data_IF_608859371090
#
_entry.id   IF_608859371090
#
_cell.length_a   1.000
_cell.length_b   1.000
_cell.length_c   1.000
_cell.angle_alpha   90.00
_cell.angle_beta   90.00
_cell.angle_gamma   90.00
#
_symmetry.space_group_name_H-M   'P 1'
#
loop_
_entity.id
_entity.type
_entity.pdbx_description
1 polymer ?
#
# COMPACT_ATOMS: atom_id res chain seq x y z
N UNK A 1 -9.11 9.72 -7.18
CA UNK A 1 -8.64 8.14 -6.82
C UNK A 1 -8.55 8.22 -5.02
N UNK A 2 -7.56 8.61 -4.95
CA UNK A 2 -6.87 8.33 -3.11
C UNK A 2 -7.74 9.54 -2.69
N UNK A 3 -8.58 10.58 -3.11
CA UNK A 3 -8.89 11.44 -2.37
C UNK A 3 -10.58 10.86 -1.49
N UNK A 4 -10.78 9.98 -1.81
CA UNK A 4 -12.34 9.68 -1.76
C UNK A 4 -11.94 8.01 -0.97
N UNK A 5 -10.66 7.53 -1.29
CA UNK A 5 -10.55 5.88 -0.60
C UNK A 5 -10.51 6.11 1.09
N UNK A 6 -11.22 5.47 1.87
CA UNK A 6 -10.57 4.76 3.25
C UNK A 6 -9.73 4.41 3.31
N UNK A 7 -9.10 2.73 2.71
CA UNK A 7 -8.22 2.38 2.42
C UNK A 7 -7.19 2.09 1.26
N UNK A 8 -6.26 2.21 0.92
CA UNK A 8 -5.18 2.19 0.21
C UNK A 8 -4.22 0.26 0.17
N UNK A 9 -4.55 -0.31 -0.71
CA UNK A 9 -3.94 -1.46 -0.80
C UNK A 9 -2.87 -1.12 -1.61
N UNK A 10 -1.52 -1.21 -0.90
CA UNK A 10 -0.40 -1.46 -2.02
C UNK A 10 -0.06 -2.85 -1.90
N UNK A 11 -0.61 -3.47 -3.46
CA UNK A 11 -0.26 -4.68 -3.78
C UNK A 11 1.23 -5.53 -4.41
N UNK A 12 1.52 -6.19 -4.25
CA UNK A 12 2.53 -6.95 -5.22
C UNK A 12 3.83 -6.52 -3.91
N UNK A 13 3.87 -6.15 -2.59
CA UNK A 13 4.60 -6.27 -1.90
C UNK A 13 5.71 -7.32 -2.19
N UNK A 14 5.99 -8.90 -2.65
CA UNK A 14 6.79 -9.57 -3.13
C UNK A 14 7.23 -9.40 -3.90
N UNK A 15 7.27 -8.14 -4.81
CA UNK A 15 8.50 -8.10 -5.87
C UNK A 15 9.17 -6.67 -5.50
N UNK A 16 9.36 -5.74 -3.84
CA UNK A 16 10.12 -5.26 -3.42
C UNK A 16 12.02 -5.40 -3.82
N UNK A 17 11.54 -6.74 -3.85
CA UNK A 17 13.14 -7.48 -3.54
C UNK A 17 13.78 -6.78 -5.22
N UNK A 18 12.83 -6.87 -6.11
CA UNK A 18 13.33 -6.93 -7.48
C UNK A 18 12.87 -5.38 -8.26
N UNK A 19 12.87 -4.77 -7.59
CA UNK A 19 12.23 -2.88 -7.68
C UNK A 19 12.90 -2.02 -6.94
N UNK A 20 13.24 -0.82 -7.60
CA UNK A 20 13.28 0.40 -6.79
C UNK A 20 11.83 1.04 -6.31
N UNK A 21 11.41 0.27 -5.95
CA UNK A 21 10.36 1.20 -4.92
C UNK A 21 10.15 1.67 -3.46
N UNK A 22 10.24 2.90 -3.25
CA UNK A 22 9.71 3.08 -1.79
C UNK A 22 8.52 2.72 -1.36
N UNK A 23 8.24 2.43 -0.12
CA UNK A 23 7.08 1.72 0.01
C UNK A 23 6.53 3.30 1.14
N UNK A 24 7.79 3.82 2.20
CA UNK A 24 7.22 4.93 3.16
C UNK A 24 7.18 6.28 2.29
N UNK A 25 7.68 6.49 0.99
CA UNK A 25 7.14 7.34 0.37
C UNK A 25 5.75 7.36 -0.32
N UNK A 26 5.43 5.92 -0.98
CA UNK A 26 4.35 5.74 -1.20
C UNK A 26 3.22 6.01 -0.46
N UNK A 27 3.29 5.69 0.75
CA UNK A 27 2.51 5.67 1.87
C UNK A 27 2.11 6.89 2.52
N UNK A 28 3.30 7.94 2.32
CA UNK A 28 3.56 9.44 2.75
C UNK A 28 2.47 10.22 1.34
N UNK A 29 2.93 10.18 0.42
CA UNK A 29 1.95 10.24 -0.73
C UNK A 29 0.66 9.97 -0.61
N UNK A 30 0.12 9.20 -0.16
CA UNK A 30 -1.29 8.53 -0.22
C UNK A 30 -1.62 9.70 1.44
N UNK A 31 -1.37 9.46 2.06
CA UNK A 31 -1.33 10.46 3.09
C UNK A 31 -1.63 11.61 3.00
N UNK A 32 -0.68 12.54 2.31
CA UNK A 32 -0.98 13.66 1.79
C UNK A 32 -2.20 14.07 0.89
N UNK A 33 -2.59 13.07 0.09
CA UNK A 33 -3.62 12.87 -1.24
C UNK A 33 -4.88 13.15 0.22
N UNK A 34 -5.09 12.26 1.13
CA UNK A 34 -6.10 11.95 1.57
C UNK A 34 -5.02 12.18 3.11
N UNK A 35 -5.49 12.82 4.01
CA UNK A 35 -4.95 12.85 5.36
C UNK A 35 -5.85 11.68 6.38
N UNK A 36 -5.30 10.79 7.04
CA UNK A 36 -5.53 10.05 7.87
C UNK A 36 -6.06 8.83 6.78
N UNK A 37 -5.91 8.42 5.65
CA UNK A 37 -5.78 7.20 5.21
C UNK A 37 -5.31 6.30 5.34
N UNK A 38 -5.79 5.25 5.29
CA UNK A 38 -4.75 3.87 6.00
C UNK A 38 -4.56 3.14 4.34
N UNK A 39 -3.34 2.66 4.68
CA UNK A 39 -2.30 2.01 3.76
C UNK A 39 -2.11 0.32 4.18
N UNK A 40 -2.74 -0.71 3.59
CA UNK A 40 -2.15 -1.83 3.73
C UNK A 40 -1.51 -2.16 2.52
N UNK A 41 -0.36 -3.26 2.88
CA UNK A 41 0.78 -4.03 2.33
C UNK A 41 0.28 -5.10 1.87
N UNK A 42 0.12 -5.59 0.88
CA UNK A 42 -0.81 -6.93 0.62
C UNK A 42 0.61 -7.67 -0.62
N UNK A 43 0.13 -9.08 -0.44
CA UNK A 43 1.00 -9.92 -1.86
C UNK A 43 -0.17 -10.92 -1.78
N UNK A 44 -0.46 -10.93 -3.09
CA UNK A 44 -1.62 -11.92 -3.12
C UNK A 44 -1.30 -13.46 -3.33
N UNK A 45 0.50 -13.48 -4.29
CA UNK A 45 0.82 -14.53 -4.05
C UNK A 45 1.66 -15.25 -3.35
N UNK A 46 1.92 -14.35 -2.31
CA UNK A 46 2.62 -14.78 -1.16
C UNK A 46 1.88 -14.96 0.53
N UNK A 47 0.48 -14.39 0.12
CA UNK A 47 -0.36 -14.18 1.21
C UNK A 47 -0.58 -13.14 2.51
N UNK A 48 0.72 -12.81 2.61
CA UNK A 48 0.88 -11.32 2.91
C UNK A 48 -0.08 -9.87 3.02
N UNK A 49 -0.61 -9.81 4.55
CA UNK A 49 -1.66 -8.61 4.60
C UNK A 49 -3.00 -9.01 4.19
N UNK A 50 -3.46 -10.08 3.50
CA UNK A 50 -4.53 -10.70 3.25
C UNK A 50 -5.92 -11.28 3.68
N UNK A 51 -5.14 -11.49 5.45
CA UNK A 51 -6.49 -11.72 6.67
C UNK A 51 -6.43 -9.82 7.13
N UNK A 52 -5.70 -9.65 7.18
CA UNK A 52 -6.18 -7.96 7.73
C UNK A 52 -7.06 -7.01 6.29
N UNK A 53 -7.23 -7.63 5.48
CA UNK A 53 -8.24 -6.86 4.52
C UNK A 53 -9.76 -7.94 4.39
#
# INVERSE_FOLDING_TARGET
MFRSADLVLLTKIDLLPYVDFDVARCAEGARRARPGVEVLEVSATRGDGLPEW
#
